data_IF_910855868132
#
_entry.id   IF_910855868132
#
_cell.length_a   1.000
_cell.length_b   1.000
_cell.length_c   1.000
_cell.angle_alpha   90.00
_cell.angle_beta   90.00
_cell.angle_gamma   90.00
#
_symmetry.space_group_name_H-M   'P 1'
#
loop_
_entity.id
_entity.type
_entity.pdbx_description
1 polymer ?
#
# COMPACT_ATOMS: atom_id res chain seq x y z
N UNK A 1 -10.54 -6.20 33.98
CA UNK A 1 -10.15 -6.29 35.55
C UNK A 1 -10.13 -7.92 35.64
N UNK A 2 -8.66 -8.03 36.23
CA UNK A 2 -8.19 -9.81 35.90
C UNK A 2 -8.50 -10.50 36.59
N UNK A 3 -9.13 -9.80 37.87
CA UNK A 3 -10.02 -10.53 39.12
C UNK A 3 -11.09 -11.14 38.35
N UNK A 4 -11.96 -10.29 38.20
CA UNK A 4 -13.15 -10.61 37.20
C UNK A 4 -13.22 -11.52 36.30
N UNK A 5 -12.27 -11.65 35.25
CA UNK A 5 -12.22 -12.95 34.38
C UNK A 5 -11.87 -13.79 34.77
N UNK A 6 -10.60 -13.91 35.61
CA UNK A 6 -10.32 -15.46 36.67
C UNK A 6 -11.71 -15.99 37.18
N UNK A 7 -12.55 -15.20 37.74
CA UNK A 7 -13.91 -15.97 38.56
C UNK A 7 -14.65 -16.68 37.69
N UNK A 8 -14.67 -16.01 36.18
CA UNK A 8 -15.72 -16.25 35.10
C UNK A 8 -15.07 -17.43 34.56
N UNK A 9 -13.89 -17.71 34.48
CA UNK A 9 -13.38 -19.17 33.96
C UNK A 9 -12.25 -19.86 34.77
N UNK A 10 -12.80 -19.92 36.00
CA UNK A 10 -12.47 -20.74 37.13
C UNK A 10 -13.19 -22.13 36.88
N UNK A 11 -12.43 -23.18 37.09
CA UNK A 11 -11.04 -23.66 37.22
C UNK A 11 -10.14 -23.20 36.01
N UNK A 12 -10.18 -22.89 35.01
CA UNK A 12 -9.48 -23.05 33.70
C UNK A 12 -8.49 -21.98 34.11
N UNK A 13 -8.35 -20.79 34.56
CA UNK A 13 -7.58 -19.79 34.98
C UNK A 13 -7.07 -19.88 36.16
N UNK A 14 -6.01 -20.27 36.49
CA UNK A 14 -5.23 -20.43 37.38
C UNK A 14 -4.73 -19.18 38.82
N UNK A 15 -3.95 -18.43 37.42
CA UNK A 15 -3.67 -17.05 38.16
C UNK A 15 -3.96 -16.07 37.04
N UNK A 16 -4.18 -14.63 38.03
CA UNK A 16 -4.17 -13.84 36.94
C UNK A 16 -3.45 -13.12 35.94
N UNK A 17 -1.63 -13.47 36.19
CA UNK A 17 -0.66 -13.54 35.18
C UNK A 17 -1.01 -14.32 34.04
N UNK A 18 -2.21 -15.45 33.73
CA UNK A 18 -2.23 -15.83 32.36
C UNK A 18 -3.20 -15.13 31.59
N UNK A 19 -3.67 -13.29 32.21
CA UNK A 19 -4.76 -12.88 31.55
C UNK A 19 -3.74 -11.62 31.23
N UNK A 20 -3.79 -11.44 29.95
CA UNK A 20 -3.29 -10.65 28.96
C UNK A 20 -4.30 -9.77 28.57
N UNK A 21 -3.97 -8.44 29.07
CA UNK A 21 -4.71 -7.21 28.51
C UNK A 21 -4.18 -6.63 27.44
N UNK A 22 -4.44 -5.32 26.73
CA UNK A 22 -3.49 -4.64 25.80
C UNK A 22 -2.69 -4.29 26.97
N UNK A 23 -2.19 -3.94 27.78
CA UNK A 23 -1.03 -2.87 28.61
C UNK A 23 -0.14 -4.23 28.56
N UNK A 24 -0.77 -5.38 28.31
CA UNK A 24 -0.05 -6.60 28.77
C UNK A 24 1.05 -6.88 27.56
N UNK A 25 0.23 -6.91 26.01
CA UNK A 25 0.60 -7.11 25.16
C UNK A 25 1.62 -5.90 24.75
N UNK A 26 1.22 -4.34 24.89
CA UNK A 26 2.14 -3.32 24.46
C UNK A 26 3.24 -3.41 25.02
N UNK A 27 3.03 -4.23 25.96
CA UNK A 27 4.57 -3.82 26.91
C UNK A 27 4.82 -4.92 26.18
N UNK A 28 5.04 -6.53 25.75
CA UNK A 28 5.59 -7.39 25.00
C UNK A 28 6.50 -6.70 23.91
N UNK A 29 5.20 -5.84 23.09
CA UNK A 29 5.44 -5.73 21.60
C UNK A 29 6.72 -4.37 21.67
N UNK A 30 6.75 -3.34 22.89
CA UNK A 30 7.64 -3.15 22.93
C UNK A 30 9.07 -3.45 23.37
N UNK A 31 9.23 -4.41 23.75
CA UNK A 31 10.42 -5.51 24.18
C UNK A 31 11.42 -5.21 22.74
N UNK A 32 12.90 -5.32 22.98
CA UNK A 32 13.85 -5.42 22.04
C UNK A 32 13.55 -6.82 21.36
N UNK A 33 13.04 -7.92 22.27
CA UNK A 33 14.10 -8.88 22.22
C UNK A 33 12.45 -9.29 21.22
N UNK A 34 11.11 -9.09 21.31
CA UNK A 34 10.50 -9.07 20.26
C UNK A 34 9.87 -8.74 19.29
N UNK A 35 10.92 -7.80 18.57
CA UNK A 35 10.73 -6.86 17.35
C UNK A 35 10.86 -7.81 16.34
N UNK A 36 11.24 -9.27 16.14
CA UNK A 36 11.30 -10.21 14.74
C UNK A 36 9.65 -10.63 14.50
N UNK A 37 8.99 -10.42 16.27
CA UNK A 37 7.38 -10.99 16.06
C UNK A 37 6.83 -10.21 15.41
N UNK A 38 6.90 -8.41 15.53
CA UNK A 38 6.81 -6.88 15.61
C UNK A 38 6.72 -7.19 13.92
N UNK A 39 7.92 -7.23 13.59
CA UNK A 39 8.33 -7.14 11.72
C UNK A 39 7.67 -8.39 11.24
N UNK A 40 7.56 -9.58 11.73
CA UNK A 40 6.48 -10.60 10.78
C UNK A 40 5.22 -10.73 10.57
N UNK A 41 4.56 -10.00 11.46
CA UNK A 41 3.22 -9.81 12.16
C UNK A 41 2.87 -8.53 11.89
N UNK A 42 3.61 -7.41 11.34
CA UNK A 42 3.33 -5.95 11.41
C UNK A 42 1.84 -5.50 11.17
N UNK A 43 1.06 -6.27 10.59
CA UNK A 43 -0.41 -5.89 10.51
C UNK A 43 -1.40 -6.62 11.42
N UNK A 44 -0.91 -7.07 12.24
CA UNK A 44 -1.54 -7.57 13.24
C UNK A 44 -1.80 -6.21 14.43
N UNK A 45 -0.19 -5.93 14.55
CA UNK A 45 -0.25 -5.16 16.09
C UNK A 45 -0.44 -3.78 15.35
N UNK A 46 -0.36 -3.02 13.47
CA UNK A 46 -0.23 -1.72 13.68
C UNK A 46 -1.29 -0.80 14.62
N UNK A 47 -2.18 -1.28 14.65
CA UNK A 47 -2.90 -0.37 16.04
C UNK A 47 -2.21 -0.33 17.60
N UNK A 48 -1.46 -0.74 17.85
CA UNK A 48 -0.80 -0.89 19.17
C UNK A 48 0.10 -0.18 19.46
N UNK A 49 -0.21 0.90 20.37
CA UNK A 49 0.57 2.23 20.97
C UNK A 49 2.11 2.03 20.52
N UNK A 50 2.99 0.99 21.08
CA UNK A 50 4.20 0.94 20.32
C UNK A 50 4.51 0.89 19.12
N UNK A 51 4.12 0.26 18.43
CA UNK A 51 4.23 -0.04 17.13
C UNK A 51 3.65 1.65 16.41
N UNK A 52 2.74 2.43 16.58
CA UNK A 52 2.68 3.67 16.34
C UNK A 52 3.90 4.55 16.35
N UNK A 53 4.18 4.54 18.26
CA UNK A 53 5.27 5.42 18.39
C UNK A 53 6.46 5.16 17.53
N UNK A 54 6.85 3.74 16.80
CA UNK A 54 7.78 3.26 15.73
C UNK A 54 8.03 3.85 14.48
N UNK A 55 6.38 3.95 14.08
CA UNK A 55 5.64 4.67 12.69
C UNK A 55 6.36 6.51 12.90
N UNK A 56 5.63 6.47 13.91
CA UNK A 56 6.18 8.46 14.20
C UNK A 56 6.88 8.69 14.27
N UNK A 57 7.68 8.02 15.09
CA UNK A 57 9.25 8.46 15.76
C UNK A 57 10.45 8.43 14.28
N UNK A 58 9.45 7.65 13.51
CA UNK A 58 10.86 7.40 12.49
C UNK A 58 10.26 8.29 10.83
N UNK A 59 9.34 8.75 10.60
CA UNK A 59 8.71 9.84 9.67
C UNK A 59 9.70 11.31 10.41
N UNK A 60 10.19 11.62 8.96
CA UNK A 60 10.97 12.92 8.57
C UNK A 60 10.12 13.52 8.76
N UNK A 61 10.17 14.95 9.63
CA UNK A 61 9.13 15.85 10.32
C UNK A 61 8.87 16.74 8.86
N UNK A 62 7.55 16.89 8.74
CA UNK A 62 6.52 17.80 7.52
C UNK A 62 5.66 16.65 6.86
N UNK A 63 5.72 17.06 5.48
CA UNK A 63 5.20 16.14 4.68
C UNK A 63 5.30 14.23 4.85
N UNK A 64 6.39 14.02 5.00
CA UNK A 64 6.86 12.32 5.12
C UNK A 64 5.80 12.35 6.64
N UNK A 65 5.65 13.11 8.04
CA UNK A 65 4.37 12.40 8.79
C UNK A 65 3.16 12.74 8.36
N UNK A 66 2.65 13.21 7.70
CA UNK A 66 0.91 13.13 7.20
C UNK A 66 1.03 12.07 6.01
N UNK A 67 2.22 12.05 5.31
CA UNK A 67 2.11 10.87 4.54
C UNK A 67 1.70 9.59 4.98
N UNK A 68 2.96 8.80 6.08
CA UNK A 68 2.79 7.87 6.84
C UNK A 68 2.07 7.41 8.29
N UNK A 69 0.83 8.61 7.88
CA UNK A 69 0.09 8.70 8.82
C UNK A 69 -1.52 8.50 7.82
N UNK A 70 -1.65 8.76 6.85
CA UNK A 70 -2.36 8.46 5.99
C UNK A 70 -2.18 7.00 5.32
N UNK A 71 -1.09 6.61 5.52
CA UNK A 71 -1.06 5.04 4.89
C UNK A 71 -1.23 4.18 5.84
N UNK A 72 -0.73 4.60 7.31
CA UNK A 72 -1.39 3.58 8.91
C UNK A 72 -2.88 3.38 8.85
N UNK A 73 -3.56 4.45 8.65
CA UNK A 73 -4.79 5.41 8.69
C UNK A 73 -5.59 3.80 7.38
N UNK A 74 -5.18 3.87 6.81
CA UNK A 74 -5.71 3.10 5.22
C UNK A 74 -5.10 1.44 5.59
N UNK A 75 -4.19 0.82 6.16
CA UNK A 75 -3.13 0.03 6.15
C UNK A 75 -4.54 -1.33 6.60
N UNK A 76 -5.62 -1.27 7.58
CA UNK A 76 -6.27 -2.10 7.99
C UNK A 76 -7.08 -3.25 6.88
N UNK A 77 -7.35 -2.22 5.48
CA UNK A 77 -8.24 -2.87 4.31
C UNK A 77 -7.35 -3.35 3.38
N UNK A 78 -5.76 -3.21 3.80
CA UNK A 78 -5.12 -4.09 2.69
C UNK A 78 -4.90 -6.09 3.28
N UNK A 79 -4.53 -6.10 1.82
CA UNK A 79 -4.92 -7.35 2.16
C UNK A 79 -3.15 -7.73 1.59
N UNK A 80 -2.46 -8.43 2.99
CA UNK A 80 -0.81 -9.09 2.16
C UNK A 80 -1.07 -10.06 0.77
N UNK A 81 -0.75 -9.98 -0.01
CA UNK A 81 -0.72 -10.32 -1.28
C UNK A 81 0.37 -11.46 -1.71
N UNK A 82 1.16 -12.43 -2.56
CA UNK A 82 1.83 -13.15 -2.69
C UNK A 82 3.16 -11.27 -3.91
N UNK A 83 2.83 -10.46 -4.00
CA UNK A 83 3.28 -9.26 -4.46
C UNK A 83 3.93 -8.71 -3.30
N UNK A 84 3.32 -8.72 -2.51
CA UNK A 84 3.68 -7.77 -0.94
C UNK A 84 5.25 -8.79 -0.68
N UNK A 85 5.38 -10.22 -0.84
CA UNK A 85 6.17 -11.00 -0.14
C UNK A 85 7.34 -10.87 -1.31
N UNK A 86 6.99 -11.14 -2.22
CA UNK A 86 7.90 -10.38 -3.45
C UNK A 86 8.63 -9.10 -3.64
N UNK A 87 7.45 -8.19 -3.27
CA UNK A 87 8.21 -6.89 -3.41
C UNK A 87 9.34 -6.67 -2.54
N UNK A 88 9.02 -7.41 -1.11
CA UNK A 88 10.11 -7.28 0.21
C UNK A 88 11.22 -8.06 -0.64
N UNK A 89 11.49 -9.31 -1.17
CA UNK A 89 12.71 -9.97 -1.66
C UNK A 89 13.46 -9.25 -2.17
N UNK A 90 12.58 -8.22 -3.62
CA UNK A 90 13.01 -7.47 -4.50
C UNK A 90 14.13 -6.19 -3.79
N UNK A 91 13.64 -5.72 -2.58
CA UNK A 91 13.74 -4.73 -2.05
C UNK A 91 14.89 -5.37 -0.84
N UNK A 92 15.26 -6.44 -0.40
CA UNK A 92 16.20 -6.76 0.82
C UNK A 92 17.55 -7.55 -0.34
N UNK A 93 17.41 -7.93 -1.99
CA UNK A 93 18.06 -7.92 -2.77
C UNK A 93 18.68 -6.67 -3.27
N UNK A 94 18.01 -5.53 -3.94
CA UNK A 94 18.42 -4.38 -4.64
C UNK A 94 18.30 -3.41 -4.31
N UNK A 95 17.29 -3.56 -3.28
CA UNK A 95 17.67 -1.76 -1.97
C UNK A 95 16.40 -0.93 -2.84
N UNK A 96 15.95 -1.36 -4.45
CA UNK A 96 15.66 -0.11 -5.11
C UNK A 96 14.14 -1.54 -5.47
N UNK A 97 12.99 -0.53 -5.68
CA UNK A 97 11.64 -1.27 -6.26
C UNK A 97 11.38 -0.17 -7.20
N UNK A 98 10.45 -0.70 -8.27
CA UNK A 98 9.58 -0.14 -8.88
C UNK A 98 8.42 -0.58 -9.21
N UNK A 99 7.21 -0.19 -8.79
CA UNK A 99 5.68 -0.98 -9.07
C UNK A 99 5.00 -0.43 -10.03
N UNK A 100 4.71 -1.51 -10.97
CA UNK A 100 4.42 -1.10 -12.62
C UNK A 100 2.84 -1.68 -12.47
N UNK A 101 2.17 -1.34 -13.04
CA UNK A 101 0.75 -1.86 -13.47
C UNK A 101 -0.29 -1.54 -13.71
N UNK A 102 -1.42 -2.04 -14.19
CA UNK A 102 -2.90 -0.90 -14.60
C UNK A 102 -3.34 0.08 -13.72
N UNK A 103 -4.17 1.03 -14.09
CA UNK A 103 -4.75 1.63 -13.00
C UNK A 103 -5.48 0.64 -12.62
N UNK A 104 -5.69 1.24 -10.92
CA UNK A 104 -6.78 1.00 -10.03
C UNK A 104 -6.37 -0.73 -9.21
N UNK A 105 -5.12 -1.38 -9.62
CA UNK A 105 -4.18 -2.68 -9.21
C UNK A 105 -3.79 -2.85 -8.45
N UNK A 106 -3.93 -1.39 -7.37
CA UNK A 106 -3.06 -1.77 -5.99
C UNK A 106 -1.48 -1.00 -5.65
N UNK A 107 -1.29 -0.81 -7.10
CA UNK A 107 0.29 -0.46 -6.77
C UNK A 107 0.56 0.63 -5.53
N UNK A 108 -0.53 1.79 -5.58
CA UNK A 108 -0.16 2.85 -4.08
C UNK A 108 0.10 2.03 -3.17
N UNK A 109 -0.86 1.81 -2.77
CA UNK A 109 -1.59 0.21 -1.81
C UNK A 109 -0.55 -0.47 -1.34
N UNK A 110 0.00 -1.67 -2.14
CA UNK A 110 1.18 -2.58 -2.07
C UNK A 110 2.59 -1.25 -1.39
N UNK A 111 2.83 -0.81 -2.52
CA UNK A 111 4.28 0.83 -1.72
C UNK A 111 4.39 1.19 -0.35
N UNK A 112 2.77 1.72 -0.31
CA UNK A 112 2.21 2.19 1.05
C UNK A 112 2.50 1.32 2.45
N UNK A 113 2.64 -0.28 1.98
CA UNK A 113 2.55 -1.50 2.76
C UNK A 113 3.81 -2.08 2.94
N UNK A 114 4.38 -1.75 1.99
CA UNK A 114 5.93 -2.03 2.20
C UNK A 114 6.43 -1.20 2.76
N UNK A 115 6.00 0.35 2.76
CA UNK A 115 6.90 1.37 3.34
C UNK A 115 6.21 1.60 4.99
N UNK A 116 5.17 0.95 5.18
CA UNK A 116 4.70 0.40 7.02
C UNK A 116 6.06 -0.52 7.16
N UNK A 117 6.17 -1.57 6.33
CA UNK A 117 7.00 -2.72 6.76
C UNK A 117 8.44 -1.91 7.23
N UNK A 118 9.14 -1.32 6.31
CA UNK A 118 10.45 -1.24 6.53
C UNK A 118 10.25 0.30 7.33
N UNK A 119 9.09 1.15 7.81
CA UNK A 119 9.67 1.82 8.89
C UNK A 119 9.28 1.39 10.41
N UNK A 120 8.65 0.24 10.12
CA UNK A 120 8.55 -0.66 11.41
C UNK A 120 9.69 -1.07 11.77
N UNK A 121 10.86 -1.60 10.47
CA UNK A 121 11.94 -1.98 10.95
C UNK A 121 13.25 -1.04 11.11
N UNK A 122 12.56 0.35 11.38
CA UNK A 122 13.97 1.04 11.99
C UNK A 122 14.05 2.02 10.41
N UNK A 123 13.41 2.08 9.17
CA UNK A 123 14.09 2.74 8.94
C UNK A 123 13.16 4.24 8.70
N UNK A 124 13.76 5.37 8.81
CA UNK A 124 13.76 6.46 8.43
C UNK A 124 12.61 6.91 7.40
N UNK A 125 11.25 7.30 7.24
CA UNK A 125 10.41 7.73 6.19
C UNK A 125 10.21 8.45 5.41
N UNK A 126 10.59 9.05 4.24
CA UNK A 126 11.04 10.23 3.08
C UNK A 126 10.01 10.22 2.17
N UNK A 127 9.16 10.55 1.84
CA UNK A 127 8.38 10.78 1.00
C UNK A 127 9.17 12.38 -0.27
N UNK A 128 8.88 11.79 -1.20
CA UNK A 128 9.59 12.19 -2.03
C UNK A 128 8.67 13.23 -3.66
N UNK A 129 7.76 13.69 -3.53
CA UNK A 129 7.26 14.46 -4.30
C UNK A 129 7.51 14.68 -5.44
N UNK A 130 8.16 15.69 -5.93
CA UNK A 130 8.47 16.52 -6.88
C UNK A 130 9.86 16.71 -7.38
N UNK A 131 10.55 16.52 -5.79
CA UNK A 131 12.65 16.95 -6.74
C UNK A 131 13.16 16.08 -5.51
N UNK A 132 13.60 15.00 -6.87
CA UNK A 132 14.73 14.08 -6.10
C UNK A 132 16.10 14.75 -5.77
N UNK A 133 16.55 15.81 -6.07
CA UNK A 133 17.29 16.74 -5.27
C UNK A 133 17.23 16.89 -3.53
N UNK A 134 16.09 16.68 -3.33
CA UNK A 134 15.94 17.22 -1.80
C UNK A 134 16.10 15.69 -1.25
N UNK A 135 15.69 14.61 -1.82
CA UNK A 135 16.15 13.46 -1.45
C UNK A 135 18.01 12.96 -1.54
N UNK A 136 18.48 13.67 -2.51
CA UNK A 136 19.81 13.66 -2.51
C UNK A 136 20.53 14.35 -1.04
N UNK A 137 19.64 15.15 -0.88
CA UNK A 137 20.30 16.22 0.73
C UNK A 137 20.18 15.11 1.42
N UNK A 138 19.04 14.78 1.40
CA UNK A 138 18.77 13.88 2.81
C UNK A 138 20.11 12.80 2.99
N UNK A 139 19.75 11.78 1.60
CA UNK A 139 21.25 11.10 1.31
C UNK A 139 22.32 11.53 1.59
N UNK A 140 22.64 12.59 1.89
CA UNK A 140 24.03 12.84 2.15
C UNK A 140 24.19 13.40 3.14
N UNK A 141 23.54 13.68 4.24
CA UNK A 141 23.42 14.02 5.28
C UNK A 141 22.95 12.74 6.48
N UNK A 142 22.84 11.87 5.80
CA UNK A 142 22.35 10.36 6.85
C UNK A 142 23.42 9.20 6.34
N UNK A 143 24.64 9.51 6.68
CA UNK A 143 25.59 8.28 5.42
C UNK A 143 25.09 7.01 6.42
N UNK A 144 24.95 7.00 7.78
CA UNK A 144 24.55 6.08 8.58
C UNK A 144 23.17 5.58 9.03
N UNK A 145 22.40 6.60 8.71
CA UNK A 145 21.09 5.58 9.19
C UNK A 145 20.31 5.40 7.79
N UNK A 146 19.40 3.96 8.32
CA UNK A 146 18.33 3.69 7.71
C UNK A 146 17.39 4.46 6.83
N UNK A 147 17.45 4.37 5.81
CA UNK A 147 16.23 5.87 4.88
C UNK A 147 15.53 5.22 4.45
N UNK A 148 14.31 4.86 4.19
CA UNK A 148 13.27 4.55 3.01
C UNK A 148 12.72 5.55 2.85
N UNK A 149 13.03 6.01 1.07
CA UNK A 149 12.65 7.33 -0.09
C UNK A 149 11.45 6.30 -0.34
N UNK A 150 10.14 7.16 -0.40
CA UNK A 150 8.69 7.04 -1.40
C UNK A 150 8.77 7.98 -2.04
N UNK A 151 8.34 7.82 -3.83
CA UNK A 151 7.87 8.03 -4.86
C UNK A 151 6.84 7.56 -5.84
N UNK A 152 5.29 8.10 -5.31
CA UNK A 152 4.32 8.03 -5.88
C UNK A 152 3.81 8.60 -7.03
N UNK A 153 3.88 7.70 -8.17
CA UNK A 153 3.07 8.17 -9.42
C UNK A 153 4.44 8.74 -10.40
N UNK A 154 5.57 8.09 -9.67
CA UNK A 154 6.76 8.96 -10.68
C UNK A 154 6.72 9.01 -11.72
N UNK A 155 7.10 9.99 -12.65
CA UNK A 155 6.61 10.65 -13.58
C UNK A 155 4.94 10.48 -14.29
N UNK A 156 4.42 10.56 -13.67
CA UNK A 156 2.93 10.65 -13.98
C UNK A 156 2.50 11.52 -14.52
N UNK A 157 2.30 12.90 -13.80
CA UNK A 157 2.15 14.41 -14.53
C UNK A 157 2.91 15.29 -15.08
N UNK A 158 4.26 15.06 -15.26
CA UNK A 158 5.53 15.25 -15.63
C UNK A 158 7.01 14.94 -16.44
N UNK A 159 6.29 14.26 -17.02
CA UNK A 159 7.25 12.88 -17.68
C UNK A 159 7.81 13.58 -18.74
N UNK A 160 6.68 14.37 -18.76
CA UNK A 160 7.52 15.57 -20.45
C UNK A 160 8.95 16.40 -19.51
N UNK A 161 8.46 17.12 -18.96
CA UNK A 161 8.88 18.01 -17.82
C UNK A 161 10.55 17.07 -17.72
N UNK A 162 10.52 15.92 -16.89
CA UNK A 162 11.55 15.68 -16.33
C UNK A 162 12.44 14.76 -17.79
N UNK A 163 11.40 14.63 -18.69
CA UNK A 163 12.90 14.14 -20.21
C UNK A 163 13.05 15.55 -20.80
N UNK A 164 12.74 16.37 -20.77
CA UNK A 164 13.14 17.46 -21.40
C UNK A 164 14.28 18.45 -21.02
N UNK A 165 13.48 18.39 -19.70
CA UNK A 165 14.48 18.94 -18.37
C UNK A 165 16.10 18.13 -18.04
N UNK A 166 16.29 17.00 -18.32
CA UNK A 166 17.38 16.25 -18.07
C UNK A 166 16.66 15.56 -16.79
N UNK A 167 15.99 15.64 -15.84
CA UNK A 167 15.77 15.40 -14.79
C UNK A 167 15.58 13.69 -14.49
N UNK A 168 15.59 13.24 -16.18
CA UNK A 168 15.66 12.10 -16.24
C UNK A 168 17.31 11.01 -15.27
N UNK A 169 18.05 12.20 -15.37
CA UNK A 169 19.09 11.83 -15.61
C UNK A 169 19.76 11.68 -13.67
N UNK A 170 18.69 12.45 -13.19
CA UNK A 170 19.07 12.55 -11.84
C UNK A 170 18.06 11.18 -11.19
N UNK A 171 17.32 11.07 -11.12
CA UNK A 171 16.48 10.13 -10.67
C UNK A 171 17.40 8.30 -11.30
N UNK A 172 17.52 8.42 -12.08
CA UNK A 172 18.41 7.64 -12.48
C UNK A 172 19.41 7.13 -12.04
N UNK A 173 20.28 8.33 -11.63
CA UNK A 173 21.52 8.21 -10.54
C UNK A 173 21.19 7.77 -9.08
N UNK A 174 20.16 8.42 -8.46
CA UNK A 174 19.54 8.02 -7.64
C UNK A 174 19.41 6.73 -7.33
N UNK A 175 18.78 6.19 -8.47
CA UNK A 175 18.42 4.75 -8.12
C UNK A 175 19.45 4.15 -7.91
N UNK A 176 20.67 3.89 -8.89
CA UNK A 176 21.87 3.67 -8.65
C UNK A 176 22.69 3.79 -7.38
N UNK A 177 22.43 4.87 -7.00
CA UNK A 177 23.40 5.28 -5.65
C UNK A 177 22.68 4.73 -4.63
N UNK A 178 21.35 4.46 -4.12
CA UNK A 178 20.27 3.87 -3.37
C UNK A 178 20.49 2.16 -2.75
N UNK A 179 20.66 1.59 -4.94
CA UNK A 179 20.90 -0.04 -4.83
C UNK A 179 22.49 -0.45 -4.59
N UNK A 180 23.21 0.53 -4.03
CA UNK A 180 24.37 0.58 -3.94
C UNK A 180 25.09 0.54 -2.18
N UNK A 181 23.83 1.11 -1.18
CA UNK A 181 23.54 1.34 0.28
C UNK A 181 22.34 0.40 0.52
N UNK A 182 22.98 -0.75 1.17
CA UNK A 182 21.98 -1.38 2.09
C UNK A 182 21.73 -0.56 3.14
N UNK A 183 21.88 0.73 3.57
CA UNK A 183 20.98 1.09 4.68
C UNK A 183 20.17 1.89 3.83
N UNK A 184 20.00 2.56 2.95
CA UNK A 184 18.82 2.64 2.46
C UNK A 184 18.11 1.92 1.32
N UNK A 185 16.35 2.65 1.16
CA UNK A 185 15.86 1.48 0.51
C UNK A 185 15.17 2.53 -0.59
N UNK A 186 14.56 2.70 -1.47
CA UNK A 186 13.77 3.38 -2.13
C UNK A 186 12.48 2.32 -3.16
N UNK A 187 11.34 3.42 -2.94
CA UNK A 187 10.46 2.51 -3.13
C UNK A 187 9.10 3.30 -4.20
N UNK A 188 9.36 3.17 -5.36
CA UNK A 188 8.22 4.18 -6.45
C UNK A 188 7.57 3.19 -6.86
N UNK A 189 6.12 3.82 -7.57
CA UNK A 189 5.23 3.58 -8.47
C UNK A 189 5.11 3.89 -9.69
N UNK A 190 4.69 3.60 -10.50
CA UNK A 190 4.31 4.41 -12.04
C UNK A 190 3.56 3.35 -13.12
N UNK A 191 2.84 3.89 -13.67
CA UNK A 191 2.08 3.30 -14.48
C UNK A 191 2.65 2.67 -15.94
N UNK A 192 2.54 1.07 -16.40
CA UNK A 192 3.02 0.72 -17.24
C UNK A 192 3.09 1.39 -18.54
N UNK A 193 2.48 2.24 -19.19
CA UNK A 193 2.83 3.52 -20.15
C UNK A 193 3.36 4.11 -20.10
N UNK A 194 3.40 5.10 -18.99
CA UNK A 194 4.57 6.20 -18.75
C UNK A 194 5.69 5.40 -18.36
N UNK A 195 5.92 4.55 -17.68
CA UNK A 195 7.32 3.84 -17.86
C UNK A 195 8.03 3.73 -19.21
N UNK A 196 7.29 3.14 -19.88
CA UNK A 196 7.26 2.28 -21.21
C UNK A 196 7.62 3.53 -22.39
N UNK A 197 6.96 4.87 -22.14
CA UNK A 197 6.88 5.82 -22.55
C UNK A 197 8.67 6.41 -22.26
N UNK A 198 8.86 6.45 -21.14
CA UNK A 198 10.12 6.81 -20.46
C UNK A 198 11.49 6.23 -21.14
N UNK A 199 11.20 4.96 -20.92
CA UNK A 199 12.03 4.20 -21.41
C UNK A 199 12.16 4.28 -22.95
N UNK A 200 11.17 4.35 -24.36
CA UNK A 200 11.22 4.95 -25.31
C UNK A 200 11.84 6.21 -25.53
N UNK A 201 11.97 7.38 -24.81
CA UNK A 201 12.05 8.71 -25.27
C UNK A 201 13.45 8.88 -24.20
N UNK A 202 14.15 8.18 -23.10
CA UNK A 202 14.81 8.32 -22.27
C UNK A 202 16.46 7.54 -22.75
N UNK A 203 17.54 7.56 -23.12
CA UNK A 203 18.82 6.52 -23.41
C UNK A 203 19.11 6.59 -22.25
N UNK A 204 18.82 7.28 -21.14
CA UNK A 204 19.38 6.46 -19.49
C UNK A 204 18.76 5.70 -19.54
N UNK A 205 17.21 5.29 -19.63
CA UNK A 205 16.44 4.55 -19.18
C UNK A 205 17.21 3.43 -19.68
N UNK A 206 17.37 3.46 -20.66
CA UNK A 206 17.95 2.22 -21.77
C UNK A 206 18.90 1.60 -21.68
N UNK A 207 20.07 2.47 -21.56
CA UNK A 207 21.54 2.16 -21.22
C UNK A 207 21.72 1.40 -20.05
N UNK A 208 21.08 2.20 -18.53
CA UNK A 208 21.57 1.70 -17.48
C UNK A 208 20.41 0.43 -16.85
N UNK A 209 19.43 -0.10 -17.81
CA UNK A 209 18.85 -1.69 -17.42
C UNK A 209 17.77 -1.38 -16.58
N UNK A 210 17.61 -0.18 -16.50
CA UNK A 210 16.10 0.14 -14.95
C UNK A 210 15.40 -1.00 -15.28
N UNK A 211 15.37 -1.69 -16.39
CA UNK A 211 14.32 -2.28 -16.78
C UNK A 211 14.55 -3.85 -16.08
N UNK A 212 15.57 -3.92 -15.96
CA UNK A 212 15.93 -5.53 -15.45
C UNK A 212 15.17 -5.82 -14.23
N UNK A 213 15.19 -7.28 -14.39
CA UNK A 213 14.09 -7.60 -12.95
C UNK A 213 14.75 -7.80 -12.11
N UNK A 214 15.54 -6.83 -11.60
CA UNK A 214 16.42 -6.51 -10.56
C UNK A 214 15.73 -5.53 -9.50
N UNK A 215 14.64 -4.65 -10.47
CA UNK A 215 14.11 -3.70 -9.81
C UNK A 215 12.79 -3.57 -10.40
N UNK A 216 11.95 -3.98 -11.32
CA UNK A 216 10.93 -4.41 -11.97
C UNK A 216 9.95 -4.98 -11.42
N UNK A 217 8.83 -4.44 -10.40
CA UNK A 217 8.01 -5.39 -10.09
C UNK A 217 6.27 -5.03 -10.57
N UNK A 218 6.26 -5.98 -11.86
CA UNK A 218 4.92 -5.54 -12.26
C UNK A 218 3.87 -6.45 -11.37
N UNK A 219 3.09 -5.39 -10.95
CA UNK A 219 1.52 -5.93 -10.35
C UNK A 219 0.40 -6.65 -11.42
N UNK A 220 0.47 -7.97 -11.67
CA UNK A 220 -0.13 -8.48 -12.40
C UNK A 220 -1.11 -10.00 -11.73
N UNK A 221 -2.22 -10.17 -12.39
CA UNK A 221 -2.97 -11.37 -11.69
C UNK A 221 -2.66 -11.83 -9.80
N UNK A 222 -3.82 -10.91 -9.82
CA UNK A 222 -3.97 -11.58 -8.41
C UNK A 222 -4.59 -12.80 -8.40
N UNK A 223 -4.01 -13.93 -7.54
CA UNK A 223 -4.49 -14.80 -6.87
C UNK A 223 -5.85 -15.16 -6.72
N UNK A 224 -6.54 -16.01 -6.47
CA UNK A 224 -8.24 -16.38 -6.25
C UNK A 224 -8.13 -15.90 -5.08
N UNK A 225 -7.63 -16.17 -4.04
CA UNK A 225 -6.66 -16.21 -2.81
C UNK A 225 -6.34 -14.70 -2.65
N UNK A 226 -5.78 -13.58 -3.23
CA UNK A 226 -5.60 -13.04 -2.92
C UNK A 226 -7.19 -11.85 -2.68
N UNK A 227 -7.49 -12.34 -4.13
CA UNK A 227 -8.64 -11.43 -4.75
C UNK A 227 -9.65 -11.79 -3.52
N UNK A 228 -9.84 -12.84 -2.84
CA UNK A 228 -10.64 -13.18 -1.93
C UNK A 228 -10.45 -12.48 -0.21
N UNK A 229 -9.48 -12.60 -0.36
CA UNK A 229 -8.87 -11.78 0.99
C UNK A 229 -9.46 -10.05 0.66
N UNK A 230 -9.10 -9.40 -0.15
CA UNK A 230 -9.30 -8.37 -0.80
C UNK A 230 -10.71 -8.08 -0.62
N UNK A 231 -11.63 -8.66 -1.25
CA UNK A 231 -13.10 -8.77 -0.90
C UNK A 231 -13.40 -9.04 0.88
N UNK A 232 -12.99 -9.42 1.41
CA UNK A 232 -13.33 -9.70 2.61
C UNK A 232 -12.91 -8.72 3.40
N UNK A 233 -11.64 -8.31 3.60
CA UNK A 233 -11.43 -6.89 4.18
C UNK A 233 -11.90 -5.96 3.91
N UNK A 234 -12.60 -5.75 2.37
CA UNK A 234 -13.33 -4.84 2.02
C UNK A 234 -14.45 -4.70 2.67
N UNK A 235 -14.94 -5.73 2.98
CA UNK A 235 -16.76 -5.82 3.08
C UNK A 235 -16.04 -6.01 4.87
N UNK A 236 -15.53 -6.60 5.49
CA UNK A 236 -15.07 -6.69 6.74
C UNK A 236 -14.90 -5.46 7.54
N UNK A 237 -14.45 -4.18 7.07
CA UNK A 237 -14.03 -2.92 7.08
C UNK A 237 -14.76 -1.62 6.50
N UNK A 238 -15.88 -2.01 5.83
CA UNK A 238 -16.96 -1.18 5.52
C UNK A 238 -17.93 -1.08 6.45
N UNK A 239 -18.49 -0.13 6.07
CA UNK A 239 -19.85 0.41 6.76
C UNK A 239 -21.04 0.10 6.60
N UNK A 240 -21.00 -0.85 5.80
CA UNK A 240 -22.68 -1.73 5.09
C UNK A 240 -23.27 -2.53 5.82
N UNK A 241 -24.47 -1.97 6.12
CA UNK A 241 -25.17 -3.02 6.70
C UNK A 241 -25.47 -3.98 5.83
N UNK A 242 -26.03 -5.33 7.47
CA UNK A 242 -25.87 -6.27 7.26
C UNK A 242 -26.25 -7.07 6.07
N UNK A 243 -27.77 -6.43 5.53
CA UNK A 243 -28.18 -6.97 4.49
C UNK A 243 -28.01 -6.47 3.15
N UNK A 244 -26.50 -5.47 3.27
CA UNK A 244 -25.93 -5.71 1.66
C UNK A 244 -24.95 -6.59 2.12
N UNK A 245 -24.40 -6.84 2.87
CA UNK A 245 -23.26 -8.28 3.06
C UNK A 245 -24.07 -9.23 3.02
N UNK A 246 -25.29 -9.85 3.47
CA UNK A 246 -25.82 -10.85 3.15
C UNK A 246 -26.16 -11.46 1.34
N UNK A 247 -26.67 -10.19 0.99
CA UNK A 247 -26.92 -10.00 -0.87
C UNK A 247 -25.21 -10.95 -1.37
N UNK A 248 -24.21 -10.56 -1.07
CA UNK A 248 -22.97 -11.00 -1.32
C UNK A 248 -22.57 -12.27 -0.83
N UNK A 249 -23.46 -13.11 0.30
CA UNK A 249 -22.85 -14.10 0.50
C UNK A 249 -23.95 -14.89 0.12
N UNK A 250 -25.49 -14.62 -0.35
CA UNK A 250 -26.30 -15.67 -0.88
C UNK A 250 -26.21 -16.34 -1.74
N UNK A 251 -25.72 -17.56 -1.96
CA UNK A 251 -25.76 -18.63 -3.00
C UNK A 251 -23.82 -18.20 -3.30
N UNK A 252 -23.60 -17.90 -2.72
CA UNK A 252 -21.88 -17.94 -3.10
C UNK A 252 -21.67 -17.05 -3.90
N UNK A 253 -22.46 -15.59 -3.96
CA UNK A 253 -22.00 -14.75 -5.18
C UNK A 253 -20.67 -14.14 -5.36
N UNK A 254 -20.23 -14.04 -3.63
CA UNK A 254 -18.95 -13.97 -3.82
C UNK A 254 -18.09 -14.48 -4.54
N UNK A 255 -18.11 -15.64 -5.14
CA UNK A 255 -17.40 -16.46 -5.58
C UNK A 255 -17.37 -16.09 -7.30
N UNK A 256 -19.10 -15.28 -7.70
CA UNK A 256 -18.90 -14.69 -8.76
C UNK A 256 -18.23 -13.48 -9.02
N UNK A 257 -17.79 -12.53 -7.71
CA UNK A 257 -16.97 -11.66 -7.37
C UNK A 257 -15.34 -11.56 -7.93
N UNK A 258 -15.05 -12.62 -7.25
CA UNK A 258 -13.94 -13.51 -7.29
C UNK A 258 -13.38 -13.55 -8.38
N UNK A 259 -13.84 -14.40 -9.07
CA UNK A 259 -13.72 -15.26 -10.16
C UNK A 259 -14.41 -13.79 -11.80
N UNK A 260 -14.99 -13.01 -11.17
CA UNK A 260 -15.16 -12.06 -12.40
C UNK A 260 -13.64 -11.56 -13.42
N UNK A 261 -13.42 -11.73 -14.46
CA UNK A 261 -12.80 -11.20 -15.16
C UNK A 261 -12.17 -9.97 -15.28
N UNK A 262 -12.93 -9.00 -14.57
CA UNK A 262 -12.53 -7.72 -14.74
C UNK A 262 -12.48 -7.17 -13.17
N UNK A 263 -12.15 -8.55 -12.34
CA UNK A 263 -11.95 -8.13 -10.91
C UNK A 263 -10.82 -6.69 -10.61
N UNK A 264 -10.99 -5.97 -9.89
CA UNK A 264 -10.12 -4.98 -9.64
C UNK A 264 -10.12 -4.18 -8.41
N UNK A 265 -9.35 -4.23 -7.32
CA UNK A 265 -9.38 -3.46 -5.75
C UNK A 265 -9.97 -2.42 -6.02
N UNK A 266 -9.71 -1.47 -7.17
CA UNK A 266 -10.65 -0.12 -7.00
C UNK A 266 -12.42 -0.60 -7.29
N UNK A 267 -12.32 -1.13 -8.16
CA UNK A 267 -13.87 -1.52 -8.08
C UNK A 267 -14.52 -1.79 -7.10
N UNK A 268 -13.87 -2.51 -6.35
CA UNK A 268 -14.18 -3.37 -4.94
C UNK A 268 -14.31 -2.51 -3.84
N UNK A 269 -13.42 -1.55 -4.04
CA UNK A 269 -13.85 -0.47 -2.79
C UNK A 269 -14.53 0.37 -3.27
N UNK A 270 -14.75 0.66 -4.60
CA UNK A 270 -16.07 1.48 -4.92
C UNK A 270 -17.76 0.71 -4.75
N UNK A 271 -17.46 -0.35 -4.60
CA UNK A 271 -19.04 -1.30 -4.91
C UNK A 271 -19.18 -1.46 -2.94
N UNK A 272 -18.28 -1.19 -2.12
CA UNK A 272 -18.37 -1.41 -1.36
C UNK A 272 -18.22 -0.30 -0.10
N UNK A 273 -18.18 0.83 -0.56
CA UNK A 273 -18.55 1.98 0.16
C UNK A 273 -19.54 2.43 0.15
N UNK A 274 -20.04 2.37 1.54
CA UNK A 274 -21.36 2.92 2.49
C UNK A 274 -21.94 4.20 2.13
N UNK A 275 -21.42 4.83 1.49
CA UNK A 275 -21.74 6.58 1.38
C UNK A 275 -22.19 6.35 -0.24
N UNK A 276 -21.40 5.70 -1.31
CA UNK A 276 -22.15 4.86 -2.87
C UNK A 276 -23.24 4.10 -2.57
N UNK A 277 -23.30 3.45 -1.72
CA UNK A 277 -24.32 2.26 -1.87
C UNK A 277 -25.54 2.64 -1.37
N UNK A 278 -25.14 3.80 -0.28
CA UNK A 278 -26.50 4.61 0.66
C UNK A 278 -27.81 4.91 -0.21
N UNK A 279 -27.42 5.09 -1.83
CA UNK A 279 -28.86 5.77 -2.71
C UNK A 279 -29.73 3.78 -3.46
N UNK A 280 -28.78 3.08 -2.89
CA UNK A 280 -29.32 1.72 -3.49
C UNK A 280 -30.06 0.91 -2.12
N UNK A 281 -31.16 0.09 -2.84
CA UNK A 281 -32.09 -0.66 -1.66
C UNK A 281 -31.02 -2.04 -1.72
N UNK A 282 -30.87 -2.75 -0.94
CA UNK A 282 -30.20 -4.30 -0.82
C UNK A 282 -30.75 -4.82 -1.58
N UNK A 283 -32.24 -5.03 -2.34
CA UNK A 283 -32.34 -5.79 -3.63
C UNK A 283 -31.85 -5.53 -4.77
N UNK A 284 -31.37 -4.59 -4.87
CA UNK A 284 -30.68 -4.17 -6.07
C UNK A 284 -29.10 -4.19 -6.20
N UNK A 285 -28.33 -4.30 -5.24
CA UNK A 285 -27.75 -4.19 -4.14
C UNK A 285 -26.21 -5.16 -5.14
N UNK A 286 -26.97 -6.17 -5.15
CA UNK A 286 -25.92 -7.42 -6.31
C UNK A 286 -25.75 -6.82 -7.88
N UNK A 287 -27.32 -6.70 -8.37
CA UNK A 287 -27.15 -5.62 -9.90
C UNK A 287 -26.47 -4.58 -9.69
N UNK A 288 -25.95 -4.01 -8.87
CA UNK A 288 -24.94 -2.98 -8.86
C UNK A 288 -23.72 -3.44 -8.72
N UNK A 289 -23.50 -4.14 -8.07
CA UNK A 289 -22.22 -5.00 -7.96
C UNK A 289 -21.52 -5.25 -9.53
N UNK A 290 -22.71 -5.97 -10.19
CA UNK A 290 -22.21 -6.96 -11.34
C UNK A 290 -22.18 -5.90 -12.49
N UNK A 291 -23.10 -5.17 -12.40
CA UNK A 291 -22.94 -3.42 -13.62
C UNK A 291 -21.91 -2.37 -13.12
N UNK A 292 -21.22 -2.78 -12.30
CA UNK A 292 -19.68 -2.25 -12.07
C UNK A 292 -18.69 -3.11 -12.50
N UNK A 293 -18.82 -4.35 -12.20
CA UNK A 293 -17.79 -5.43 -12.31
C UNK A 293 -17.50 -5.59 -14.73
N UNK A 294 -18.92 -5.36 -14.89
CA UNK A 294 -18.93 -5.47 -16.42
C UNK A 294 -18.71 -4.03 -17.36
N UNK A 295 -19.43 -3.21 -16.42
CA UNK A 295 -18.85 -1.65 -17.43
C UNK A 295 -18.42 -0.81 -16.35
N UNK A 296 -17.27 -0.67 -15.99
CA UNK A 296 -16.76 0.07 -14.69
C UNK A 296 -16.66 1.62 -15.11
N UNK A 297 -17.87 2.51 -16.12
CA UNK A 297 -17.20 3.99 -16.51
C UNK A 297 -17.12 4.84 -15.99
N UNK A 298 -18.22 4.76 -14.66
CA UNK A 298 -18.95 5.72 -13.76
C UNK A 298 -17.49 5.76 -12.94
N UNK A 299 -16.75 4.56 -12.19
CA UNK A 299 -15.32 4.39 -11.81
C UNK A 299 -14.12 5.64 -12.24
N UNK A 300 -14.30 4.81 -13.19
CA UNK A 300 -13.40 5.89 -14.05
C UNK A 300 -13.68 6.58 -14.53
N UNK A 301 -14.70 7.43 -14.70
CA UNK A 301 -15.45 9.17 -14.42
C UNK A 301 -15.05 9.47 -13.46
N UNK A 302 -15.02 9.43 -12.82
CA UNK A 302 -15.04 9.72 -10.62
C UNK A 302 -13.49 9.93 -10.82
N UNK A 303 -12.84 9.08 -10.86
CA UNK A 303 -10.96 8.92 -11.06
C UNK A 303 -10.44 10.34 -12.22
N UNK A 304 -11.15 10.32 -13.41
CA UNK A 304 -10.77 11.29 -14.24
C UNK A 304 -11.03 12.70 -13.66
N UNK A 305 -12.45 12.82 -13.13
CA UNK A 305 -12.88 14.06 -12.91
C UNK A 305 -12.07 14.41 -11.21
N UNK A 306 -12.08 13.45 -10.24
CA UNK A 306 -11.27 13.78 -9.54
C UNK A 306 -9.52 13.83 -9.10
N UNK A 307 -8.95 13.45 -10.08
CA UNK A 307 -7.30 12.93 -9.75
C UNK A 307 -6.73 13.52 -10.96
N UNK A 308 -7.60 14.23 -11.78
CA UNK A 308 -6.58 14.46 -13.52
C UNK A 308 -6.89 16.38 -12.85
N UNK A 309 -5.36 16.94 -13.40
CA UNK A 309 -5.42 18.33 -14.06
C UNK A 309 -6.40 18.75 -14.72
N UNK A 310 -7.00 19.70 -14.93
CA UNK A 310 -7.55 20.58 -16.18
C UNK A 310 -6.75 20.39 -17.53
N UNK A 311 -5.67 20.37 -17.55
CA UNK A 311 -4.85 20.31 -19.15
C UNK A 311 -4.65 18.85 -19.49
N UNK A 312 -4.98 17.60 -18.39
CA UNK A 312 -5.39 16.66 -19.18
C UNK A 312 -6.58 15.90 -19.21
N UNK A 313 -7.83 16.77 -18.73
CA UNK A 313 -8.94 16.72 -19.15
C UNK A 313 -9.20 17.24 -20.54
N UNK A 314 -8.70 18.17 -21.01
CA UNK A 314 -8.80 18.85 -21.99
C UNK A 314 -7.79 17.98 -23.04
N UNK A 315 -7.38 16.77 -23.26
CA UNK A 315 -6.96 15.72 -24.04
C UNK A 315 -7.47 14.75 -24.41
N UNK A 316 -8.93 14.80 -23.85
CA UNK A 316 -9.50 13.46 -24.09
C UNK A 316 -10.87 14.09 -24.50
#
# INVERSE_FOLDING_TARGET
DKQKIKKIFDPFINCESDIFGKEDLNHFLSNKNNQDVVEQNFKLWITSASVLDIIYNNAIKGRSENTIRDIEENAYKYAITENHKRGIELLEKGNVIILTGEPGIGKTTLADNLSLYYTIKGYDFYDIEDNISEAESVFRQSEKKKILFYCDDFLGSHLYDAINNKKDSHIVKFIKRVSKDNSKKFILTSRTNILNKAYRLSHKFQNERIRDNEFLLKIENLTEIDKAQILYNHIYHSSLDSNYIDEIYTNRRYKQIINHRNFNPRIIEFVTDSFRVGNITSDNYWRYIIKNLEVPEDIWADYFQNQTDDSVRSLV
#
